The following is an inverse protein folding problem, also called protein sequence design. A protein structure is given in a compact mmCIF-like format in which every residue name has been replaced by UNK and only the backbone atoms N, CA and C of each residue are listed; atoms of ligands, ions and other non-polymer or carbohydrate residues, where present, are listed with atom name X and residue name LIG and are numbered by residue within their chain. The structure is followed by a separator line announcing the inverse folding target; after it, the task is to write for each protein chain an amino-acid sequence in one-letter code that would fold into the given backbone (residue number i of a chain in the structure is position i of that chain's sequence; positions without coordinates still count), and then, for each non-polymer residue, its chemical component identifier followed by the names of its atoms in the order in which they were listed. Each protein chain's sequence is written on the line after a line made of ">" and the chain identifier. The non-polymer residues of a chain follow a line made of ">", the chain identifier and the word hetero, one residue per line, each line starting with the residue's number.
data_IF_302109739651
#
_entry.id   IF_302109739651
#
_cell.length_a   1.000
_cell.length_b   1.000
_cell.length_c   1.000
_cell.angle_alpha   90.00
_cell.angle_beta   90.00
_cell.angle_gamma   90.00
#
_symmetry.space_group_name_H-M   'P 1'
#
loop_
_entity.id
_entity.type
_entity.pdbx_description
1 polymer ?
#
# COMPACT_ATOMS: atom_id res chain seq x y z
N UNK A 1 2.66 -6.06 7.94
CA UNK A 1 3.77 -6.71 8.18
C UNK A 1 4.76 -4.65 8.61
N UNK A 2 4.92 -5.02 9.96
CA UNK A 2 5.84 -3.85 10.51
C UNK A 2 7.36 -3.40 10.09
N UNK A 3 8.26 -4.21 9.20
CA UNK A 3 9.19 -3.87 8.50
C UNK A 3 8.26 -2.99 6.55
N UNK A 4 7.73 -3.58 6.79
CA UNK A 4 7.29 -2.82 4.89
C UNK A 4 6.76 -1.62 5.45
N UNK A 5 5.86 -1.53 6.59
CA UNK A 5 5.27 -0.53 7.35
C UNK A 5 6.00 1.18 7.84
N UNK A 6 7.50 0.34 8.14
CA UNK A 6 8.51 1.12 8.49
C UNK A 6 9.38 1.85 7.11
N UNK A 7 9.42 1.16 5.99
CA UNK A 7 9.93 1.35 5.10
C UNK A 7 9.06 2.66 4.60
N UNK A 8 7.70 1.88 3.80
CA UNK A 8 6.57 2.95 3.70
C UNK A 8 6.86 4.43 4.15
N UNK A 9 6.67 4.26 6.02
CA UNK A 9 6.69 5.70 6.49
C UNK A 9 7.79 6.53 6.23
N UNK A 10 9.09 5.84 6.33
CA UNK A 10 9.86 6.61 5.56
C UNK A 10 10.40 7.28 4.48
N UNK A 11 9.90 6.48 3.89
CA UNK A 11 9.89 7.10 1.76
C UNK A 11 8.40 8.09 2.28
N UNK A 12 7.83 7.93 2.48
CA UNK A 12 5.91 8.58 1.91
C UNK A 12 6.49 10.15 1.72
N UNK A 13 7.14 10.70 2.40
CA UNK A 13 7.80 11.94 1.66
C UNK A 13 8.20 12.22 0.20
N UNK A 14 9.16 10.81 -0.10
CA UNK A 14 9.28 11.14 -1.15
C UNK A 14 8.66 10.26 -2.42
N UNK A 15 8.00 9.44 -1.77
CA UNK A 15 6.66 8.95 -3.04
C UNK A 15 5.71 10.37 -3.06
N UNK A 16 5.43 10.98 -2.35
CA UNK A 16 4.59 12.23 -2.45
C UNK A 16 5.05 13.14 -3.26
N UNK A 17 6.60 13.47 -3.49
CA UNK A 17 7.07 14.73 -4.45
C UNK A 17 6.71 13.93 -5.71
N UNK A 18 6.51 12.56 -5.94
CA UNK A 18 6.28 12.25 -7.69
C UNK A 18 4.73 12.56 -8.11
N UNK A 19 3.83 13.11 -7.22
CA UNK A 19 2.63 13.50 -7.41
C UNK A 19 2.04 12.42 -7.31
N UNK A 20 1.99 11.35 -6.76
CA UNK A 20 1.16 9.94 -6.47
C UNK A 20 -0.03 10.40 -5.32
N UNK A 21 -1.15 9.98 -5.84
CA UNK A 21 -2.06 9.80 -4.25
C UNK A 21 -2.17 9.09 -3.84
N UNK A 22 -2.24 9.02 -2.52
CA UNK A 22 -1.76 7.38 -1.79
C UNK A 22 -3.17 7.67 -0.79
N UNK A 23 -3.55 6.86 -0.81
CA UNK A 23 -4.60 5.84 0.18
C UNK A 23 -4.15 4.73 0.82
N UNK A 24 -4.18 5.17 1.63
CA UNK A 24 -4.04 4.23 3.30
C UNK A 24 -5.09 3.50 3.83
N UNK A 25 -4.98 2.05 3.51
CA UNK A 25 -6.54 1.57 4.06
C UNK A 25 -6.09 0.91 5.67
N UNK A 26 -7.20 1.87 6.54
CA UNK A 26 -6.95 1.75 8.11
C UNK A 26 -8.02 0.74 8.46
N UNK A 27 -8.52 -0.76 8.49
CA UNK A 27 -9.54 -1.49 9.25
C UNK A 27 -9.21 -2.20 10.19
N UNK A 28 -8.17 -2.01 10.82
CA UNK A 28 -7.74 -3.07 11.46
C UNK A 28 -7.63 -4.20 10.44
N UNK A 29 -8.18 -4.92 9.46
CA UNK A 29 -7.54 -5.86 9.08
C UNK A 29 -6.62 -5.97 7.88
N UNK A 30 -5.69 -6.87 7.13
CA UNK A 30 -4.46 -6.79 6.28
C UNK A 30 -5.03 -6.64 4.74
N UNK A 31 -5.22 -5.91 4.10
CA UNK A 31 -5.05 -5.92 2.77
C UNK A 31 -3.71 -6.77 1.77
N UNK A 32 -4.23 -7.21 1.50
CA UNK A 32 -3.12 -8.59 0.62
C UNK A 32 -2.81 -8.49 -1.15
N UNK A 33 -3.86 -7.85 -1.52
CA UNK A 33 -3.94 -8.03 -3.05
C UNK A 33 -3.32 -6.78 -3.43
N UNK A 34 -2.81 -7.29 -4.66
CA UNK A 34 -1.68 -6.69 -5.69
C UNK A 34 -2.10 -6.85 -7.11
N UNK A 35 -3.02 -5.68 -6.92
CA UNK A 35 -3.61 -5.35 -8.38
C UNK A 35 -3.60 -3.98 -9.09
N UNK A 36 -3.52 -3.75 -10.32
CA UNK A 36 -4.04 -2.17 -10.91
C UNK A 36 -5.09 -2.35 -12.12
N UNK A 37 -5.35 -1.21 -12.35
CA UNK A 37 -6.27 -1.12 -13.48
C UNK A 37 -5.33 0.18 -14.46
N UNK A 38 -5.36 -0.09 -15.33
CA UNK A 38 -4.79 1.25 -16.36
C UNK A 38 -6.21 1.56 -17.55
N UNK A 39 -6.32 2.87 -17.52
CA UNK A 39 -7.44 3.26 -17.86
C UNK A 39 -8.83 2.49 -17.93
N UNK A 40 -9.46 2.17 -19.11
CA UNK A 40 -10.89 1.31 -18.71
C UNK A 40 -10.60 -0.10 -19.38
N UNK A 41 -9.65 -0.34 -19.60
CA UNK A 41 -9.17 -1.30 -20.46
C UNK A 41 -8.02 -2.52 -19.79
N UNK A 42 -7.10 -1.91 -19.17
CA UNK A 42 -6.02 -3.04 -19.07
C UNK A 42 -6.17 -3.45 -17.37
N UNK A 43 -6.01 -4.65 -16.74
CA UNK A 43 -6.05 -4.91 -15.64
C UNK A 43 -4.88 -5.81 -15.02
N UNK A 44 -4.52 -5.70 -14.19
CA UNK A 44 -3.48 -6.44 -13.44
C UNK A 44 -3.74 -7.22 -12.20
N UNK A 45 -3.86 -8.58 -11.84
CA UNK A 45 -3.47 -9.53 -10.76
C UNK A 45 -2.32 -10.01 -10.53
N UNK A 46 -1.92 -10.41 -9.13
CA UNK A 46 -0.58 -11.07 -9.66
C UNK A 46 0.12 -10.90 -7.52
N UNK A 47 0.89 -11.59 -7.86
CA UNK A 47 1.91 -11.58 -6.39
C UNK A 47 3.00 -10.40 -6.74
N UNK A 48 3.19 -9.55 -7.25
CA UNK A 48 4.32 -8.32 -7.22
C UNK A 48 3.44 -7.49 -6.68
N UNK A 49 4.81 -6.95 -5.03
CA UNK A 49 4.88 -5.95 -4.93
C UNK A 49 5.14 -4.88 -4.89
N UNK A 50 5.18 -3.39 -5.03
CA UNK A 50 6.13 -2.44 -5.26
C UNK A 50 6.50 -2.46 -3.81
N UNK A 51 7.96 -3.28 -4.00
CA UNK A 51 9.10 -3.15 -3.21
C UNK A 51 10.28 -3.49 -3.58
N UNK A 52 11.49 -3.22 -3.23
CA UNK A 52 12.54 -3.24 -3.91
C UNK A 52 12.57 -5.12 -3.84
N UNK A 53 12.29 -6.14 -2.68
CA UNK A 53 12.43 -7.58 -3.18
C UNK A 53 11.89 -7.97 -4.61
N UNK A 54 10.33 -7.73 -4.58
CA UNK A 54 9.77 -8.02 -5.79
C UNK A 54 10.18 -7.74 -7.23
N UNK A 55 10.78 -6.46 -6.91
CA UNK A 55 11.39 -5.70 -8.23
C UNK A 55 12.53 -6.53 -8.50
N UNK A 56 13.85 -6.80 -7.58
CA UNK A 56 14.58 -7.83 -7.88
C UNK A 56 15.51 -8.50 -7.95
N UNK A 57 14.66 -9.22 -6.88
CA UNK A 57 15.08 -10.04 -5.93
C UNK A 57 14.36 -11.61 -6.15
N UNK A 58 12.70 -11.46 -6.27
CA UNK A 58 11.83 -12.55 -6.21
C UNK A 58 11.62 -12.58 -7.75
N UNK A 59 10.86 -13.78 -7.68
CA UNK A 59 10.06 -14.13 -9.01
C UNK A 59 8.73 -14.16 -8.66
N UNK A 60 7.96 -13.01 -9.57
CA UNK A 60 6.58 -12.63 -9.16
C UNK A 60 5.93 -13.04 -10.02
N UNK A 61 4.81 -13.47 -10.32
CA UNK A 61 3.65 -13.41 -11.50
C UNK A 61 2.21 -12.37 -11.62
N UNK A 62 2.50 -12.09 -12.60
CA UNK A 62 1.05 -10.74 -12.84
C UNK A 62 0.71 -11.55 -13.97
N UNK A 63 -0.92 -11.50 -13.90
CA UNK A 63 -1.37 -12.11 -14.77
C UNK A 63 -2.17 -10.53 -15.48
N UNK A 64 -1.80 -9.44 -16.69
CA UNK A 64 -2.58 -9.23 -17.24
C UNK A 64 -3.47 -9.25 -18.13
N UNK A 65 -4.74 -8.34 -17.92
CA UNK A 65 -5.85 -8.72 -18.74
C UNK A 65 -6.59 -7.76 -19.37
N UNK A 66 -6.20 -7.96 -21.11
CA UNK A 66 -7.38 -7.42 -21.59
C UNK A 66 -8.80 -7.15 -22.17
N UNK A 67 -9.58 -6.67 -21.25
CA UNK A 67 -10.86 -6.73 -20.66
C UNK A 67 -11.55 -5.50 -20.01
N UNK A 68 -12.54 -4.64 -20.94
CA UNK A 68 -13.35 -3.42 -20.00
C UNK A 68 -14.31 -3.88 -18.61
N UNK A 69 -15.20 -5.23 -19.44
CA UNK A 69 -15.56 -5.83 -18.14
C UNK A 69 -14.89 -6.29 -17.07
N UNK A 70 -13.59 -6.59 -16.93
CA UNK A 70 -12.75 -7.64 -16.34
C UNK A 70 -12.75 -5.91 -15.36
N UNK A 71 -12.18 -4.95 -15.84
CA UNK A 71 -11.32 -4.17 -15.28
C UNK A 71 -12.73 -3.14 -14.36
N UNK A 72 -13.75 -3.14 -15.10
CA UNK A 72 -14.65 -2.48 -14.69
C UNK A 72 -15.19 -3.01 -12.90
N UNK A 73 -15.24 -4.43 -13.23
CA UNK A 73 -15.41 -4.99 -11.65
C UNK A 73 -14.32 -5.01 -10.86
N UNK A 74 -13.34 -5.20 -11.42
CA UNK A 74 -11.44 -4.70 -10.57
C UNK A 74 -12.07 -3.50 -10.10
N UNK A 75 -12.11 -2.54 -10.91
CA UNK A 75 -12.09 -1.04 -9.81
C UNK A 75 -13.34 -1.08 -9.06
N UNK A 76 -14.67 -1.90 -9.12
CA UNK A 76 -15.76 -1.59 -8.38
C UNK A 76 -15.30 -2.40 -6.77
N UNK A 77 -14.19 -3.43 -6.78
CA UNK A 77 -13.74 -4.08 -5.99
C UNK A 77 -12.82 -3.32 -5.15
N UNK A 78 -11.94 -3.05 -5.72
CA UNK A 78 -11.10 -1.90 -5.29
C UNK A 78 -11.87 -0.54 -4.83
N UNK A 79 -12.92 0.11 -5.33
CA UNK A 79 -12.95 0.51 -4.64
C UNK A 79 -13.85 0.58 -3.18
N UNK A 80 -14.69 -0.63 -2.80
CA UNK A 80 -14.56 -1.10 -1.68
C UNK A 80 -13.67 -0.19 -0.33
N UNK A 81 -12.68 -0.83 -1.14
CA UNK A 81 -11.38 -0.35 0.32
C UNK A 81 -10.92 1.08 0.01
N UNK A 82 -10.86 1.60 -1.03
CA UNK A 82 -10.74 3.25 -1.63
C UNK A 82 -11.50 4.20 -0.65
N UNK A 83 -13.21 3.67 -0.51
CA UNK A 83 -14.12 4.35 0.75
C UNK A 83 -13.83 4.22 1.72
N UNK A 84 -13.11 3.48 2.40
CA UNK A 84 -12.29 3.20 3.64
C UNK A 84 -11.36 3.73 4.23
N UNK A 85 -10.11 3.93 3.65
CA UNK A 85 -8.61 4.78 3.09
C UNK A 85 -8.94 6.13 4.06
N UNK A 86 -7.95 6.21 4.11
CA UNK A 86 -7.50 7.42 5.12
C UNK A 86 -6.75 8.63 3.78
N UNK A 87 -6.86 9.31 2.92
CA UNK A 87 -6.37 10.32 1.79
C UNK A 87 -5.09 10.88 2.59
N UNK A 88 -3.94 10.21 2.18
CA UNK A 88 -3.17 11.50 2.64
C UNK A 88 -2.44 12.32 1.92
N UNK A 89 -2.50 13.55 2.87
CA UNK A 89 -2.17 14.98 2.43
C UNK A 89 -0.61 15.12 2.32
N UNK A 90 -0.11 14.61 3.30
CA UNK A 90 1.24 14.73 3.83
C UNK A 90 1.99 13.95 4.38
N UNK A 91 3.15 13.74 4.71
CA UNK A 91 4.38 12.99 5.62
C UNK A 91 3.36 12.00 6.87
N UNK A 92 2.46 13.23 7.47
CA UNK A 92 2.04 13.37 9.03
C UNK A 92 0.54 13.56 8.52
N UNK A 93 0.06 14.21 7.78
CA UNK A 93 -1.18 14.38 7.91
C UNK A 93 -2.29 13.34 6.64
N UNK A 94 -3.02 12.98 7.18
CA UNK A 94 -3.96 12.02 6.48
C UNK A 94 -5.64 12.40 6.68
N UNK A 95 -6.74 12.47 5.93
CA UNK A 95 -8.11 13.06 6.51
C UNK A 95 -8.79 11.84 6.04
N UNK A 96 -9.44 10.85 7.16
CA UNK A 96 -10.70 10.18 7.34
C UNK A 96 -11.73 10.40 7.13
N UNK A 97 -12.30 9.02 5.67
CA UNK A 97 -13.40 9.20 5.74
C UNK A 97 -14.78 9.74 6.75
N UNK A 98 -15.57 10.42 6.61
CA UNK A 98 -16.49 10.27 7.57
C UNK A 98 -17.78 9.33 7.94
N UNK A 99 -17.23 9.34 9.68
CA UNK A 99 -17.90 8.27 10.68
C UNK A 99 -16.52 7.29 10.65
N UNK A 100 -15.24 6.96 10.23
CA UNK A 100 -13.76 6.60 10.39
C UNK A 100 -13.45 6.98 12.18
N UNK A 101 -13.02 6.08 12.49
CA UNK A 101 -12.29 6.08 13.52
C UNK A 101 -10.85 5.67 13.69
N UNK A 102 -9.97 6.22 13.45
CA UNK A 102 -8.36 5.58 13.00
C UNK A 102 -7.82 5.19 14.13
N UNK A 103 -7.11 3.74 13.77
CA UNK A 103 -6.87 2.75 14.53
C UNK A 103 -5.72 3.39 14.91
N UNK A 104 -5.23 3.46 16.26
CA UNK A 104 -4.34 3.54 17.05
C UNK A 104 -2.97 3.25 17.24
N UNK A 105 -2.42 2.54 16.81
CA UNK A 105 -1.11 1.81 17.05
C UNK A 105 -0.56 1.33 18.65
N UNK A 106 -0.85 0.37 18.90
CA UNK A 106 -0.66 0.14 20.61
C UNK A 106 1.33 0.60 20.67
N UNK A 107 1.07 0.88 21.81
CA UNK A 107 3.11 0.91 22.39
C UNK A 107 4.21 -0.11 22.17
N UNK A 108 3.12 -1.61 21.98
CA UNK A 108 3.90 -2.56 21.41
C UNK A 108 4.43 -2.29 19.94
N UNK A 109 2.98 -2.20 19.21
CA UNK A 109 3.34 -2.07 17.24
C UNK A 109 4.30 -0.57 17.63
N UNK A 110 4.43 0.24 17.95
CA UNK A 110 4.92 1.58 17.85
C UNK A 110 6.49 1.37 18.36
N UNK A 111 6.65 0.56 19.11
CA UNK A 111 8.06 -0.14 19.54
C UNK A 111 8.57 -0.76 18.51
N UNK A 112 7.75 -2.17 18.10
CA UNK A 112 8.47 -2.89 16.89
C UNK A 112 8.59 -1.97 15.52
N UNK A 113 7.92 -1.20 15.17
CA UNK A 113 7.79 -0.51 13.70
C UNK A 113 9.71 0.57 13.98
N UNK A 114 10.08 1.24 15.26
CA UNK A 114 10.74 1.84 15.28
C UNK A 114 11.89 0.86 15.03
N UNK A 115 11.99 -0.42 15.62
CA UNK A 115 12.92 -1.23 15.61
C UNK A 115 13.04 -1.76 14.48
N UNK A 116 12.09 -2.07 13.97
CA UNK A 116 11.89 -2.31 12.53
C UNK A 116 12.87 -1.14 11.60
N UNK A 117 12.50 0.00 11.51
CA UNK A 117 13.22 0.95 11.33
C UNK A 117 14.52 1.22 11.33
N UNK A 118 15.27 0.77 12.49
CA UNK A 118 16.48 0.63 12.94
C UNK A 118 16.90 -0.47 11.43
N UNK A 119 16.36 -1.51 12.04
CA UNK A 119 16.93 -3.01 10.91
C UNK A 119 17.04 -2.39 9.48
N UNK A 120 15.66 -2.12 9.16
CA UNK A 120 15.59 -1.45 7.29
C UNK A 120 16.86 -0.76 7.44
N UNK A 121 17.49 0.22 8.07
CA UNK A 121 18.65 1.19 7.49
C UNK A 121 19.93 0.07 7.07
N UNK A 122 19.91 -1.09 7.25
CA UNK A 122 21.16 -1.83 6.99
C UNK A 122 20.48 -2.90 6.11
N UNK A 123 19.62 -3.67 6.42
CA UNK A 123 18.78 -4.39 5.39
C UNK A 123 17.80 -4.51 4.03
N UNK A 124 17.87 -3.47 4.35
CA UNK A 124 16.48 -2.49 3.18
C UNK A 124 16.04 -3.25 1.99
N UNK A 125 17.42 -4.48 1.56
CA UNK A 125 17.21 -5.35 0.01
C UNK A 125 16.45 -6.61 0.51
N UNK A 126 16.58 -6.86 1.76
CA UNK A 126 15.39 -7.66 2.30
C UNK A 126 14.02 -7.38 2.10
N UNK A 127 13.58 -6.66 2.18
CA UNK A 127 11.71 -6.27 2.45
C UNK A 127 10.93 -5.19 1.64
#
# INVERSE_FOLDING_TARGET
>A
NAFGAADYKKNKKNILQTGLHILEYDSGESYHGKCFVIDDKWSGIGAFNWDMRSTYIDTETMLVIESEAFNAELREAMGVYEKRALVVVDEKTSIAPEGHKSLKPTLKIRFLMRFASFVNRFFRFLF
#
